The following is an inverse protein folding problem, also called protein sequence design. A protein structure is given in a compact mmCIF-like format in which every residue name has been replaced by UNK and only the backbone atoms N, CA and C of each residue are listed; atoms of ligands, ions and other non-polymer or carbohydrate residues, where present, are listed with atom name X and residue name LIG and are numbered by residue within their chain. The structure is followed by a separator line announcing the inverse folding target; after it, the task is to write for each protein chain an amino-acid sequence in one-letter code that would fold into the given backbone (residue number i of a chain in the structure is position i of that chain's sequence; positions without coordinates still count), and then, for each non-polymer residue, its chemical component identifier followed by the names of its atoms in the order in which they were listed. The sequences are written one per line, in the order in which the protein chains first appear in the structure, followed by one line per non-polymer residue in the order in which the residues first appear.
data_IF_455580986853
#
_entry.id   IF_455580986853
#
_cell.length_a   1.000
_cell.length_b   1.000
_cell.length_c   1.000
_cell.angle_alpha   90.00
_cell.angle_beta   90.00
_cell.angle_gamma   90.00
#
_symmetry.space_group_name_H-M   'P 1'
#
loop_
_entity.id
_entity.type
_entity.pdbx_description
1 polymer ?
#
# COMPACT_ATOMS: atom_id res chain seq x y z
N UNK A 1 0.83 -32.33 19.44
CA UNK A 1 0.94 -31.16 18.60
C UNK A 1 2.49 -31.74 18.19
N UNK A 2 2.83 -31.50 16.67
CA UNK A 2 3.77 -31.59 16.45
C UNK A 2 4.40 -29.80 16.56
N UNK A 3 5.81 -30.46 17.23
CA UNK A 3 6.21 -28.98 17.59
C UNK A 3 6.86 -28.60 16.02
N UNK A 4 6.36 -27.72 15.50
CA UNK A 4 6.70 -26.95 14.28
C UNK A 4 8.76 -26.40 13.90
N UNK A 5 9.54 -27.14 13.57
CA UNK A 5 10.47 -26.88 13.66
C UNK A 5 11.13 -25.44 13.53
N UNK A 6 11.95 -24.03 13.76
CA UNK A 6 11.99 -22.82 13.75
C UNK A 6 12.81 -23.17 12.29
N UNK A 7 12.47 -22.31 11.62
CA UNK A 7 12.77 -21.88 10.58
C UNK A 7 14.02 -21.04 10.83
N UNK A 8 15.55 -21.49 10.64
CA UNK A 8 16.71 -20.60 10.22
C UNK A 8 16.84 -19.75 9.16
N UNK A 9 16.45 -20.20 8.24
CA UNK A 9 16.20 -19.04 7.15
C UNK A 9 16.59 -17.53 7.07
N UNK A 10 15.99 -17.14 8.00
CA UNK A 10 15.61 -16.27 8.75
C UNK A 10 16.54 -15.28 9.56
N UNK A 11 17.07 -14.02 9.82
CA UNK A 11 17.79 -13.78 10.58
C UNK A 11 16.80 -12.89 11.76
N UNK A 12 16.92 -12.69 13.08
CA UNK A 12 16.11 -12.08 14.07
C UNK A 12 15.66 -10.99 13.16
N UNK A 13 14.13 -9.82 13.75
CA UNK A 13 13.82 -8.62 13.51
C UNK A 13 15.05 -7.73 13.67
N UNK A 14 15.58 -6.87 12.93
CA UNK A 14 16.21 -5.65 13.01
C UNK A 14 15.42 -4.28 12.89
N UNK A 15 15.69 -3.34 13.89
CA UNK A 15 14.86 -1.82 13.85
C UNK A 15 15.74 -1.39 12.34
N UNK A 16 15.43 -0.87 11.46
CA UNK A 16 15.85 0.15 10.81
C UNK A 16 15.60 1.79 10.91
N UNK A 17 15.17 1.90 11.61
CA UNK A 17 14.67 3.32 12.29
C UNK A 17 13.16 3.52 12.25
N UNK A 18 12.75 4.71 12.81
CA UNK A 18 11.84 5.67 13.22
C UNK A 18 11.33 6.49 11.70
N UNK A 19 9.69 5.98 10.59
CA UNK A 19 10.30 6.50 9.80
C UNK A 19 10.17 8.18 10.23
N UNK A 20 10.71 9.31 9.64
CA UNK A 20 11.11 10.57 10.11
C UNK A 20 9.87 11.10 9.29
N UNK A 21 8.88 10.95 8.54
CA UNK A 21 7.66 11.56 8.28
C UNK A 21 6.39 11.57 9.59
N UNK A 22 6.58 12.22 10.18
CA UNK A 22 5.74 12.13 11.22
C UNK A 22 3.94 11.87 10.75
N UNK A 23 3.92 11.85 9.55
CA UNK A 23 2.79 11.94 9.24
C UNK A 23 1.78 10.46 8.84
N UNK A 24 2.95 9.50 9.16
CA UNK A 24 2.83 7.95 9.27
C UNK A 24 2.37 7.66 10.51
N UNK A 25 1.51 8.13 11.03
CA UNK A 25 0.80 6.95 12.22
C UNK A 25 -0.11 6.36 12.30
N UNK A 26 -0.17 5.56 11.27
CA UNK A 26 -1.15 4.42 11.58
C UNK A 26 -1.15 3.89 10.23
N UNK A 27 0.12 3.23 10.18
CA UNK A 27 0.67 2.68 8.76
C UNK A 27 0.00 0.86 8.60
N UNK A 28 -1.03 0.87 7.57
CA UNK A 28 -1.50 -0.58 7.99
C UNK A 28 -1.00 -1.30 6.82
N UNK A 29 -0.82 -1.10 5.56
CA UNK A 29 -0.46 -1.47 4.42
C UNK A 29 1.10 -1.62 4.15
N UNK A 30 1.98 -2.84 3.58
CA UNK A 30 3.27 -2.56 3.01
C UNK A 30 3.21 -3.12 1.43
N UNK A 31 4.66 -2.38 1.11
CA UNK A 31 5.21 -3.47 -0.60
C UNK A 31 6.21 -2.72 -0.85
N UNK A 32 7.27 -3.65 -0.80
CA UNK A 32 8.50 -3.26 -1.33
C UNK A 32 8.55 -2.76 -2.68
N UNK A 33 9.21 -1.37 -3.35
CA UNK A 33 9.41 -0.63 -3.95
C UNK A 33 9.67 -1.73 -5.21
N UNK A 34 9.85 -1.89 -6.35
CA UNK A 34 9.99 -2.45 -7.67
C UNK A 34 11.16 -1.49 -8.31
N UNK A 35 10.46 0.03 -8.60
CA UNK A 35 11.52 0.97 -8.87
C UNK A 35 12.81 1.32 -7.96
N UNK A 36 12.32 1.72 -6.91
CA UNK A 36 13.60 1.82 -5.87
C UNK A 36 14.45 0.82 -4.58
N UNK A 37 15.02 0.43 -5.51
CA UNK A 37 15.59 -0.89 -4.26
C UNK A 37 15.99 -0.33 -2.75
N UNK A 38 15.10 -0.97 -2.02
CA UNK A 38 15.86 -0.55 -0.76
C UNK A 38 14.39 0.50 -0.26
N UNK A 39 13.57 0.77 -1.06
CA UNK A 39 12.31 1.83 -0.64
C UNK A 39 10.99 0.32 -0.26
N UNK A 40 10.04 1.09 0.55
CA UNK A 40 8.97 0.61 1.27
C UNK A 40 7.70 1.42 0.81
N UNK A 41 6.81 1.06 0.12
CA UNK A 41 5.53 1.86 0.33
C UNK A 41 4.69 1.41 1.54
N UNK A 42 3.99 2.37 2.41
CA UNK A 42 3.01 2.07 3.32
C UNK A 42 1.30 3.43 3.03
N UNK A 43 0.99 3.20 3.38
CA UNK A 43 -0.06 4.22 3.42
C UNK A 43 -0.77 4.43 5.20
N UNK A 44 -1.56 5.36 5.62
CA UNK A 44 -2.20 5.20 7.03
C UNK A 44 -3.29 3.95 6.76
N UNK A 45 -4.36 3.67 7.86
CA UNK A 45 -5.68 3.10 8.23
C UNK A 45 -6.69 3.99 7.40
N UNK A 46 -7.83 4.01 8.29
CA UNK A 46 -8.69 4.42 7.96
C UNK A 46 -9.17 5.75 8.46
N UNK A 47 -9.69 6.92 8.05
CA UNK A 47 -9.70 8.40 8.24
C UNK A 47 -8.82 9.17 7.94
N UNK A 48 -7.61 9.04 7.23
CA UNK A 48 -6.80 9.50 6.34
C UNK A 48 -7.11 10.21 5.31
N UNK A 49 -6.28 10.81 4.64
CA UNK A 49 -6.08 11.32 3.56
C UNK A 49 -5.97 10.32 2.68
N UNK A 50 -6.43 10.41 1.54
CA UNK A 50 -5.97 9.52 0.15
C UNK A 50 -4.75 9.69 -0.49
N UNK A 51 -3.71 9.39 1.09
CA UNK A 51 -2.37 9.44 0.41
C UNK A 51 -1.18 8.03 0.66
N UNK A 52 -0.47 7.44 -0.08
CA UNK A 52 0.88 7.13 0.26
C UNK A 52 1.87 7.23 0.38
N UNK A 53 2.77 6.57 1.25
CA UNK A 53 4.06 7.29 1.65
C UNK A 53 5.10 6.41 1.34
N UNK A 54 6.71 6.97 0.04
CA UNK A 54 7.33 5.86 0.20
C UNK A 54 8.35 6.24 1.37
N UNK A 55 9.08 5.21 2.11
CA UNK A 55 10.08 4.94 3.25
C UNK A 55 11.30 4.73 2.67
N UNK A 56 12.38 5.63 2.71
CA UNK A 56 13.53 5.00 2.30
C UNK A 56 14.09 4.24 3.28
N UNK A 57 15.56 2.99 2.83
CA UNK A 57 16.05 2.31 3.39
C UNK A 57 17.04 2.52 5.14
N UNK A 58 16.63 3.61 5.38
CA UNK A 58 17.36 4.65 6.75
C UNK A 58 16.12 5.10 7.06
N UNK A 59 14.89 4.66 6.86
CA UNK A 59 13.62 5.33 7.36
C UNK A 59 13.38 6.89 6.99
N UNK A 60 14.19 7.77 6.06
CA UNK A 60 13.97 8.75 5.11
C UNK A 60 12.55 8.93 4.61
N UNK A 61 12.36 10.27 5.03
CA UNK A 61 11.27 10.81 4.01
C UNK A 61 11.35 10.89 2.61
N UNK A 62 11.09 9.93 1.61
CA UNK A 62 10.93 9.55 0.50
C UNK A 62 10.38 10.05 -0.70
N UNK A 63 8.99 10.60 0.16
CA UNK A 63 7.44 10.98 -0.69
C UNK A 63 6.79 10.78 -0.47
N UNK A 64 5.62 12.02 -0.37
CA UNK A 64 3.82 11.51 0.32
C UNK A 64 3.32 12.09 -1.12
N UNK A 65 2.51 10.96 -1.29
CA UNK A 65 1.65 10.92 -2.74
C UNK A 65 0.36 10.88 -2.84
N UNK A 66 -0.36 11.92 -3.33
CA UNK A 66 -1.87 11.90 -2.90
C UNK A 66 -2.75 10.84 -4.43
N UNK A 67 -3.60 10.14 -4.34
CA UNK A 67 -4.37 9.29 -5.13
C UNK A 67 -5.68 10.45 -5.92
N UNK A 68 -5.81 10.92 -6.79
CA UNK A 68 -6.84 11.64 -7.47
C UNK A 68 -7.79 11.06 -8.56
N UNK A 69 -9.30 11.18 -8.60
CA UNK A 69 -9.77 11.58 -7.43
C UNK A 69 -10.20 10.16 -6.27
N UNK A 70 -9.75 10.30 -5.13
CA UNK A 70 -10.14 9.19 -4.36
C UNK A 70 -10.35 9.98 -2.60
N UNK A 71 -11.01 8.79 -1.86
CA UNK A 71 -10.49 9.16 -0.32
C UNK A 71 -9.93 7.73 -0.06
N UNK A 72 -9.64 8.00 1.27
CA UNK A 72 -9.45 6.52 2.06
C UNK A 72 -10.71 6.64 2.92
N UNK A 73 -11.32 5.58 3.08
CA UNK A 73 -12.09 5.01 3.20
C UNK A 73 -11.84 4.26 4.51
N UNK A 74 -11.57 3.04 4.31
CA UNK A 74 -10.93 1.80 5.31
C UNK A 74 -9.93 1.49 4.50
N UNK A 75 -8.58 1.60 4.10
CA UNK A 75 -7.54 0.79 3.75
C UNK A 75 -6.53 0.03 4.53
N UNK A 76 -6.40 -0.86 4.73
CA UNK A 76 -5.94 -2.57 5.38
C UNK A 76 -4.66 -2.46 4.35
N UNK A 77 -4.53 -2.70 3.12
CA UNK A 77 -3.05 -3.43 2.56
C UNK A 77 -2.93 -2.72 1.71
N UNK A 78 -2.05 -3.07 1.10
CA UNK A 78 -1.52 -2.73 -0.71
C UNK A 78 -0.04 -4.14 -0.83
N UNK A 79 -0.07 -3.97 -2.09
CA UNK A 79 0.64 -4.83 -2.78
C UNK A 79 0.98 -4.21 -4.36
N UNK A 80 2.27 -5.04 -4.56
CA UNK A 80 2.76 -4.43 -5.80
C UNK A 80 3.44 -5.38 -6.46
N UNK A 81 2.80 -5.30 -7.91
CA UNK A 81 2.58 -6.37 -8.94
C UNK A 81 2.53 -6.21 -10.32
N UNK A 82 2.18 -7.08 -11.20
CA UNK A 82 2.22 -6.75 -12.96
C UNK A 82 0.57 -6.33 -12.92
N UNK A 83 0.43 -5.69 -14.24
CA UNK A 83 -0.37 -5.44 -14.19
C UNK A 83 -0.65 -4.86 -16.14
N UNK A 84 -1.94 -3.82 -16.58
CA UNK A 84 -2.56 -4.20 -17.78
C UNK A 84 -1.20 -3.83 -18.66
N UNK A 85 -0.75 -3.21 -18.50
CA UNK A 85 0.35 -3.02 -19.56
C UNK A 85 2.29 -4.16 -19.26
N UNK A 86 2.61 -4.77 -20.19
CA UNK A 86 3.70 -5.49 -20.06
C UNK A 86 4.70 -4.72 -19.41
N UNK A 87 5.36 -5.38 -18.54
CA UNK A 87 6.73 -4.84 -17.78
C UNK A 87 6.73 -3.55 -17.20
N UNK A 88 5.40 -3.36 -16.73
CA UNK A 88 5.13 -1.91 -16.02
C UNK A 88 4.67 -2.46 -14.65
N UNK A 89 5.15 -2.39 -13.42
CA UNK A 89 4.41 -2.33 -12.16
C UNK A 89 3.88 -1.44 -11.50
N UNK A 90 2.68 -2.56 -11.13
CA UNK A 90 1.29 -1.54 -10.40
C UNK A 90 1.52 -1.71 -9.28
N UNK A 91 1.11 -0.32 -8.20
CA UNK A 91 1.08 -0.63 -6.81
C UNK A 91 -0.82 -0.83 -6.78
N UNK A 92 -1.28 -1.57 -5.89
CA UNK A 92 -2.68 -2.04 -5.37
C UNK A 92 -2.71 -1.53 -4.37
N UNK A 93 -3.51 -0.73 -4.09
CA UNK A 93 -4.78 -0.49 -2.95
C UNK A 93 -5.76 -1.29 -2.19
N UNK A 94 -5.85 -1.55 -0.93
CA UNK A 94 -7.17 -1.90 -1.00
C UNK A 94 -7.99 -1.41 0.30
N UNK A 95 -9.16 -0.84 -0.19
CA UNK A 95 -10.06 -0.34 0.64
C UNK A 95 -11.45 -1.77 0.91
N UNK A 96 -10.75 -2.46 1.47
CA UNK A 96 -11.54 -3.86 2.12
C UNK A 96 -11.71 -3.88 3.71
N UNK A 97 -11.59 -2.99 4.77
CA UNK A 97 -11.78 -3.09 5.70
C UNK A 97 -13.05 -2.68 6.08
N UNK A 98 -13.90 -3.65 6.88
CA UNK A 98 -15.36 -3.43 7.56
C UNK A 98 -15.60 -4.32 8.85
N UNK A 99 -14.91 -3.94 9.70
CA UNK A 99 -15.52 -3.86 11.22
C UNK A 99 -17.09 -4.35 11.10
N UNK A 100 -17.80 -3.19 11.00
CA UNK A 100 -19.07 -3.13 10.89
C UNK A 100 -20.02 -4.71 10.09
N UNK A 101 -19.63 -4.85 8.94
CA UNK A 101 -20.30 -5.20 7.82
C UNK A 101 -21.19 -4.61 7.42
N UNK A 102 -20.98 -3.25 6.54
CA UNK A 102 -21.92 -2.31 6.47
C UNK A 102 -21.13 -2.06 5.06
N UNK A 103 -20.64 -2.81 4.50
CA UNK A 103 -19.97 -2.67 2.97
C UNK A 103 -20.16 -3.74 1.87
N UNK A 104 -20.92 -3.52 1.00
CA UNK A 104 -21.51 -4.34 0.29
C UNK A 104 -20.43 -4.42 -1.35
N UNK A 105 -19.88 -3.04 -1.43
CA UNK A 105 -19.04 -3.01 -2.53
C UNK A 105 -17.41 -2.87 -1.93
N UNK A 106 -16.33 -3.21 -2.51
CA UNK A 106 -15.11 -3.11 -1.92
C UNK A 106 -14.46 -2.58 -3.18
N UNK A 107 -13.23 -2.12 -2.99
CA UNK A 107 -11.89 -1.48 -3.80
C UNK A 107 -11.03 -1.55 -3.77
N UNK A 108 -10.22 -1.61 -5.33
CA UNK A 108 -8.61 -1.92 -5.11
C UNK A 108 -8.21 -0.89 -6.08
N UNK A 109 -7.42 0.30 -5.40
CA UNK A 109 -7.04 1.14 -6.36
C UNK A 109 -5.98 0.69 -6.88
N UNK A 110 -5.65 0.87 -8.49
CA UNK A 110 -4.49 0.28 -9.32
C UNK A 110 -3.98 1.57 -10.18
N UNK A 111 -2.60 1.84 -10.09
CA UNK A 111 -2.00 3.12 -10.11
C UNK A 111 -0.69 2.18 -10.87
N UNK A 112 0.21 2.96 -12.03
CA UNK A 112 1.70 2.76 -12.03
C UNK A 112 2.51 2.71 -11.10
N UNK A 113 3.54 1.87 -10.36
CA UNK A 113 4.48 2.75 -9.34
C UNK A 113 4.63 3.93 -9.80
N UNK A 114 4.70 4.87 -8.73
CA UNK A 114 4.67 6.51 -9.28
C UNK A 114 6.38 6.70 -9.44
N UNK A 115 6.93 7.99 -10.12
CA UNK A 115 7.81 8.49 -10.30
C UNK A 115 8.51 9.15 -9.22
N UNK A 116 9.77 8.96 -8.67
CA UNK A 116 10.51 10.28 -8.21
C UNK A 116 10.64 11.36 -8.86
N UNK A 117 10.55 11.25 -10.33
CA UNK A 117 11.60 12.54 -11.33
C UNK A 117 9.95 13.40 -11.07
N UNK A 118 8.86 12.88 -10.27
CA UNK A 118 7.71 13.67 -10.83
C UNK A 118 7.60 14.49 -9.06
N UNK A 119 8.54 14.24 -8.06
CA UNK A 119 8.74 15.17 -7.29
C UNK A 119 8.84 16.77 -7.61
N UNK A 120 8.15 17.43 -7.15
CA UNK A 120 8.57 18.69 -7.40
C UNK A 120 9.78 19.24 -5.76
N UNK A 121 10.40 20.26 -6.73
CA UNK A 121 11.42 20.95 -5.56
C UNK A 121 10.84 21.88 -4.71
N UNK A 122 9.31 21.86 -4.21
CA UNK A 122 8.72 22.22 -3.30
C UNK A 122 8.79 21.58 -2.26
N UNK A 123 8.32 20.59 -2.34
CA UNK A 123 8.25 19.20 -1.23
C UNK A 123 6.99 18.58 -0.63
N UNK A 124 6.26 19.30 -1.79
CA UNK A 124 5.02 19.16 -1.43
C UNK A 124 4.38 17.47 -2.16
N UNK A 125 3.06 17.35 -1.90
CA UNK A 125 2.57 16.17 -2.08
C UNK A 125 2.91 16.04 -3.77
N UNK A 126 2.94 14.82 -4.07
CA UNK A 126 2.80 14.31 -5.45
C UNK A 126 1.60 13.60 -6.12
N UNK A 127 0.79 14.07 -6.80
CA UNK A 127 -0.96 14.30 -7.15
C UNK A 127 -0.63 12.60 -8.33
N UNK A 128 -1.00 11.84 -7.89
CA UNK A 128 -1.43 10.40 -8.83
C UNK A 128 -2.67 10.55 -9.36
N UNK A 129 -2.73 10.61 -10.69
CA UNK A 129 -3.95 11.29 -11.25
C UNK A 129 -3.97 10.06 -12.39
N UNK A 130 -5.55 9.56 -11.91
CA UNK A 130 -6.04 8.33 -13.57
C UNK A 130 -6.08 7.23 -12.43
N UNK A 131 -6.01 6.83 -11.39
CA UNK A 131 -5.91 6.07 -10.77
C UNK A 131 -7.23 4.90 -11.07
N UNK A 132 -7.58 3.37 -11.37
CA UNK A 132 -8.43 2.34 -11.79
C UNK A 132 -8.95 2.37 -10.36
N UNK A 133 -10.07 2.26 -10.32
CA UNK A 133 -11.12 1.39 -9.27
C UNK A 133 -11.76 0.56 -9.81
N UNK A 134 -11.11 -0.60 -9.30
CA UNK A 134 -11.42 -1.98 -9.41
C UNK A 134 -12.68 -2.23 -8.01
N UNK A 135 -13.68 -2.08 -8.72
CA UNK A 135 -15.00 -2.47 -7.94
C UNK A 135 -15.24 -3.76 -7.38
N UNK A 136 -15.47 -4.71 -6.54
CA UNK A 136 -15.82 -5.76 -6.43
C UNK A 136 -16.60 -6.20 -5.16
N UNK A 137 -17.16 -7.57 -4.77
CA UNK A 137 -18.03 -7.90 -4.29
C UNK A 137 -17.64 -9.49 -3.50
N UNK A 138 -17.99 -9.65 -2.23
CA UNK A 138 -17.65 -11.11 -1.93
C UNK A 138 -18.61 -11.93 -1.90
N UNK A 139 -18.71 -12.96 -2.68
CA UNK A 139 -19.47 -13.92 -3.13
C UNK A 139 -20.59 -14.67 -2.11
N UNK A 140 -20.15 -14.60 -0.68
CA UNK A 140 -20.80 -15.16 0.39
C UNK A 140 -20.88 -13.77 1.55
N UNK A 141 -20.82 -12.24 0.84
CA UNK A 141 -21.81 -11.45 1.86
C UNK A 141 -20.70 -10.44 2.04
N UNK A 142 -21.04 -9.36 2.80
CA UNK A 142 -19.78 -8.18 3.91
C UNK A 142 -18.75 -9.37 4.36
N UNK A 143 -17.69 -8.37 4.01
CA UNK A 143 -16.26 -9.11 4.82
C UNK A 143 -15.87 -8.03 5.22
N UNK A 144 -14.91 -7.97 6.48
CA UNK A 144 -14.00 -7.42 6.83
C UNK A 144 -12.78 -8.20 6.41
N UNK A 145 -11.54 -7.21 5.59
CA UNK A 145 -10.48 -8.12 5.36
C UNK A 145 -9.05 -7.47 4.90
N UNK A 146 -8.10 -7.95 5.92
CA UNK A 146 -6.81 -6.92 6.09
C UNK A 146 -5.86 -7.34 5.14
N UNK A 147 -5.83 -7.95 4.22
CA UNK A 147 -4.92 -8.46 3.31
C UNK A 147 -5.54 -8.48 1.89
N UNK A 148 -4.27 -8.39 0.77
CA UNK A 148 -4.42 -8.01 -0.43
C UNK A 148 -3.04 -8.96 -0.75
N UNK A 149 -3.20 -9.89 -2.11
CA UNK A 149 -2.24 -10.62 -2.41
C UNK A 149 -2.44 -10.49 -4.05
N UNK A 150 -0.87 -10.59 -4.53
CA UNK A 150 -1.10 -10.42 -6.34
C UNK A 150 -0.72 -12.02 -6.26
N UNK A 151 -1.72 -12.65 -7.25
CA UNK A 151 -0.68 -13.86 -8.09
C UNK A 151 0.03 -13.44 -9.59
N UNK A 152 1.34 -13.48 -9.34
CA UNK A 152 1.89 -12.88 -10.97
C UNK A 152 2.12 -14.11 -11.82
N UNK A 153 1.18 -15.08 -12.01
CA UNK A 153 0.37 -15.75 -12.68
C UNK A 153 1.88 -16.72 -12.89
#
# INVERSE_FOLDING_TARGET
MQDLELCELFEGPFAAGEPENSAIDEASGLAVSRAYPGHVWTHNDSGDFNRIFLIGPDAEDAGTFCIEPSGNRNWEDMAIGPGPAVGINYLYIADIGDNGSQYDVNRIFRFPEPSLADRDASGGMISIVGAEMIQFRYPDGMKDAETLMIDPG
#
